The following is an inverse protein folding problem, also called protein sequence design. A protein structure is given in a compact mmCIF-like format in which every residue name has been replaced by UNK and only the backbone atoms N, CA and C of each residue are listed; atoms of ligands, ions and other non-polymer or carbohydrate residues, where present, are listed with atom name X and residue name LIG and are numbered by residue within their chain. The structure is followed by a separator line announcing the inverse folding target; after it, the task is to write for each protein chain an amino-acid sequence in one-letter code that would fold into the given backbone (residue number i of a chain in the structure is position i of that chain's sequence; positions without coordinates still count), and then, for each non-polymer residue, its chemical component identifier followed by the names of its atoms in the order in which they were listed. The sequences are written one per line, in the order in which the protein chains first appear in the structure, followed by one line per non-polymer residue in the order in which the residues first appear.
data_IF_066676364135
#
_entry.id   IF_066676364135
#
_cell.length_a   1.000
_cell.length_b   1.000
_cell.length_c   1.000
_cell.angle_alpha   90.00
_cell.angle_beta   90.00
_cell.angle_gamma   90.00
#
_symmetry.space_group_name_H-M   'P 1'
#
loop_
_entity.id
_entity.type
_entity.pdbx_description
1 polymer ?
#
# COMPACT_ATOMS: atom_id res chain seq x y z
N UNK A 1 -2.30 -33.32 19.50
CA UNK A 1 -2.37 -31.89 20.02
C UNK A 1 -1.90 -31.48 21.61
N UNK A 2 -1.15 -30.65 21.97
CA UNK A 2 -1.03 -29.91 23.21
C UNK A 2 -1.66 -28.96 23.43
N UNK A 3 -2.01 -28.30 24.77
CA UNK A 3 -3.13 -27.37 25.01
C UNK A 3 -2.71 -27.39 26.33
N UNK A 4 -2.33 -25.89 26.59
CA UNK A 4 -1.71 -25.31 27.80
C UNK A 4 -2.49 -24.23 27.88
N UNK A 5 -3.58 -24.92 28.64
CA UNK A 5 -4.47 -23.28 29.31
C UNK A 5 -3.78 -22.76 30.36
N UNK A 6 -3.69 -21.61 30.66
CA UNK A 6 -3.81 -20.71 32.12
C UNK A 6 -4.88 -20.07 32.60
N UNK A 7 -4.99 -19.97 33.19
CA UNK A 7 -6.93 -19.27 34.34
C UNK A 7 -6.55 -18.36 35.06
N UNK A 8 -4.97 -18.61 35.45
CA UNK A 8 -4.75 -17.18 36.20
C UNK A 8 -4.77 -15.87 35.32
N UNK A 9 -4.88 -14.72 36.85
CA UNK A 9 -4.72 -13.31 36.01
C UNK A 9 -3.77 -12.91 35.20
N UNK A 10 -2.63 -13.40 35.59
CA UNK A 10 -1.22 -12.80 35.14
C UNK A 10 -0.84 -13.51 33.45
N UNK A 11 0.15 -12.25 33.29
CA UNK A 11 0.44 -12.84 31.36
C UNK A 11 1.55 -13.78 31.37
N UNK A 12 1.39 -14.51 30.74
CA UNK A 12 2.50 -15.57 30.54
C UNK A 12 4.02 -15.20 29.39
N UNK A 13 4.95 -15.12 29.89
CA UNK A 13 6.30 -14.83 30.01
C UNK A 13 6.94 -16.16 29.10
N UNK A 14 7.44 -16.22 27.90
CA UNK A 14 8.22 -17.44 27.13
C UNK A 14 9.40 -16.49 26.68
N UNK A 15 10.42 -16.78 27.37
CA UNK A 15 11.57 -15.94 27.18
C UNK A 15 12.99 -17.40 27.04
N UNK A 16 12.43 -18.48 26.20
CA UNK A 16 13.56 -19.71 25.55
C UNK A 16 12.75 -20.38 24.72
N UNK A 17 13.16 -21.29 24.58
CA UNK A 17 12.94 -22.26 23.79
C UNK A 17 11.57 -23.48 24.70
N UNK A 18 10.95 -23.68 23.54
CA UNK A 18 9.63 -24.85 23.90
C UNK A 18 9.98 -26.02 23.63
N UNK A 19 10.28 -27.39 23.91
CA UNK A 19 10.21 -28.21 23.27
C UNK A 19 9.30 -29.72 23.36
N UNK A 20 8.50 -30.00 22.54
CA UNK A 20 8.00 -31.17 22.66
C UNK A 20 8.51 -32.47 22.69
N UNK A 21 9.04 -33.18 23.76
CA UNK A 21 9.55 -34.96 23.82
C UNK A 21 8.88 -35.64 22.86
N UNK A 22 9.91 -36.33 21.77
CA UNK A 22 9.12 -37.60 21.24
C UNK A 22 8.43 -36.99 20.14
N UNK A 23 7.53 -37.65 19.74
CA UNK A 23 6.54 -37.27 18.91
C UNK A 23 5.83 -36.10 18.25
N UNK A 24 5.90 -35.60 17.31
CA UNK A 24 5.50 -34.01 16.65
C UNK A 24 4.02 -33.62 17.12
N UNK A 25 3.49 -32.85 17.75
CA UNK A 25 2.47 -32.13 18.12
C UNK A 25 2.07 -30.81 17.96
N UNK A 26 0.61 -30.43 17.42
CA UNK A 26 0.72 -29.51 17.47
C UNK A 26 0.69 -28.49 18.67
N UNK A 27 0.98 -27.38 19.33
CA UNK A 27 1.24 -26.62 20.49
C UNK A 27 -0.22 -25.55 20.57
N UNK A 28 -0.67 -25.54 21.68
CA UNK A 28 -1.67 -24.54 21.69
C UNK A 28 -1.17 -23.50 23.39
N UNK A 29 -0.94 -22.63 23.23
CA UNK A 29 -0.44 -21.64 24.50
C UNK A 29 -1.71 -20.67 24.85
N UNK A 30 -2.73 -21.22 25.64
CA UNK A 30 -3.55 -20.11 25.57
C UNK A 30 -3.89 -19.56 27.13
N UNK A 31 -3.62 -17.87 27.17
CA UNK A 31 -3.78 -17.00 28.55
C UNK A 31 -4.12 -16.28 27.88
N UNK A 32 -5.87 -15.72 28.72
CA UNK A 32 -6.56 -14.60 28.44
C UNK A 32 -5.49 -13.10 29.20
N UNK A 33 -5.07 -13.44 30.09
CA UNK A 33 -4.17 -12.20 30.57
C UNK A 33 -2.95 -11.56 29.51
N UNK A 34 -2.61 -12.72 28.65
CA UNK A 34 -1.88 -12.07 27.66
C UNK A 34 -0.47 -12.75 27.53
N UNK A 35 0.33 -12.45 26.77
CA UNK A 35 1.56 -13.21 26.30
C UNK A 35 2.42 -12.57 25.71
N UNK A 36 3.75 -12.70 26.86
CA UNK A 36 4.76 -11.76 26.50
C UNK A 36 6.07 -12.68 25.75
N UNK A 37 6.38 -12.59 24.53
CA UNK A 37 7.70 -13.98 24.14
C UNK A 37 9.05 -12.59 24.05
N UNK A 38 9.83 -13.01 24.41
CA UNK A 38 11.02 -12.10 24.17
C UNK A 38 12.44 -14.02 23.98
N UNK A 39 12.42 -13.68 22.71
CA UNK A 39 13.36 -14.94 22.65
C UNK A 39 13.09 -16.39 22.84
N UNK A 40 11.73 -16.40 22.56
CA UNK A 40 10.45 -17.71 22.83
C UNK A 40 10.76 -18.36 21.44
N UNK A 41 10.96 -19.89 21.32
CA UNK A 41 11.12 -20.61 20.32
C UNK A 41 10.62 -21.74 20.54
N UNK A 42 9.95 -22.47 19.34
CA UNK A 42 9.11 -23.68 19.14
C UNK A 42 9.78 -25.05 18.49
N UNK A 43 10.35 -26.20 19.14
CA UNK A 43 10.85 -27.30 18.72
C UNK A 43 10.37 -28.54 18.32
N UNK A 44 9.43 -29.40 17.73
CA UNK A 44 9.08 -30.32 17.67
C UNK A 44 7.40 -30.01 17.50
N UNK A 45 7.66 -28.57 17.02
CA UNK A 45 5.77 -28.67 16.92
C UNK A 45 5.53 -27.63 15.84
N UNK A 46 4.84 -28.85 14.51
CA UNK A 46 5.19 -28.46 13.27
C UNK A 46 3.52 -26.86 13.13
N UNK A 47 2.86 -26.56 14.10
CA UNK A 47 2.43 -25.64 14.57
C UNK A 47 1.57 -25.26 15.57
N UNK A 48 2.00 -24.02 16.00
CA UNK A 48 2.13 -23.61 17.35
C UNK A 48 1.14 -22.57 17.03
N UNK A 49 -0.10 -22.38 18.07
CA UNK A 49 -1.10 -21.56 18.73
C UNK A 49 -0.66 -20.62 19.85
N UNK A 50 0.14 -19.05 19.82
CA UNK A 50 -0.51 -18.56 20.85
C UNK A 50 -1.53 -17.57 21.47
N UNK A 51 -2.44 -17.61 22.18
CA UNK A 51 -4.17 -17.08 22.11
C UNK A 51 -3.97 -16.52 23.27
N UNK A 52 -4.66 -15.29 23.24
CA UNK A 52 -5.36 -14.98 24.45
C UNK A 52 -6.49 -15.27 24.46
N UNK A 53 -6.95 -16.08 23.53
CA UNK A 53 -8.72 -16.51 23.81
C UNK A 53 -8.88 -18.13 24.86
N UNK A 54 -9.87 -18.26 25.19
CA UNK A 54 -10.01 -19.29 26.08
C UNK A 54 -10.56 -20.55 25.08
N UNK A 55 -10.23 -21.33 24.54
CA UNK A 55 -10.41 -22.52 24.10
C UNK A 55 -11.69 -23.38 24.32
N UNK A 56 -12.66 -23.55 23.55
CA UNK A 56 -13.86 -24.11 23.53
C UNK A 56 -13.78 -25.42 22.66
N UNK A 57 -14.55 -26.16 23.40
CA UNK A 57 -14.53 -27.69 22.37
C UNK A 57 -16.11 -28.18 22.19
N UNK A 58 -15.84 -28.93 20.80
CA UNK A 58 -17.38 -29.54 20.28
C UNK A 58 -17.89 -30.37 21.63
N UNK A 59 -18.77 -30.96 21.17
CA UNK A 59 -19.80 -32.35 21.97
C UNK A 59 -18.58 -33.93 21.60
N UNK A 60 -17.70 -33.94 20.99
CA UNK A 60 -16.80 -34.57 20.64
C UNK A 60 -15.45 -34.63 21.72
N UNK A 61 -15.38 -33.63 22.21
CA UNK A 61 -14.02 -33.09 23.05
C UNK A 61 -13.14 -32.70 22.00
N UNK A 62 -13.31 -32.15 20.66
CA UNK A 62 -12.25 -31.66 20.04
C UNK A 62 -12.05 -30.22 19.78
N UNK A 63 -10.84 -29.27 19.98
CA UNK A 63 -11.29 -28.17 19.93
C UNK A 63 -11.91 -27.67 18.82
N UNK A 64 -12.82 -26.67 18.55
CA UNK A 64 -13.37 -26.31 17.70
C UNK A 64 -13.07 -25.02 17.03
N UNK A 65 -12.60 -23.92 18.54
CA UNK A 65 -12.68 -22.47 18.41
C UNK A 65 -11.69 -21.94 19.92
N UNK A 66 -11.36 -20.76 19.57
CA UNK A 66 -10.98 -20.01 20.49
C UNK A 66 -11.04 -18.50 20.16
N UNK A 67 -11.84 -18.19 21.88
CA UNK A 67 -12.86 -16.79 21.99
C UNK A 67 -11.79 -16.06 22.73
N UNK A 68 -11.37 -15.44 21.96
CA UNK A 68 -10.71 -13.90 22.20
C UNK A 68 -11.60 -12.80 22.41
N UNK A 69 -11.24 -12.36 23.53
CA UNK A 69 -12.30 -11.05 24.13
C UNK A 69 -11.45 -10.01 25.05
N UNK A 70 -10.00 -10.65 25.60
CA UNK A 70 -9.13 -9.79 25.59
C UNK A 70 -7.72 -9.92 25.89
N UNK A 71 -6.56 -9.11 26.23
CA UNK A 71 -5.29 -9.85 26.24
C UNK A 71 -4.59 -9.30 25.42
N UNK A 72 -3.54 -8.93 25.39
CA UNK A 72 -2.13 -8.49 24.38
C UNK A 72 -1.15 -9.68 24.17
N UNK A 73 -0.89 -10.16 22.82
CA UNK A 73 0.63 -10.62 22.57
C UNK A 73 1.84 -9.79 22.04
N UNK A 74 2.58 -9.37 22.85
CA UNK A 74 3.96 -8.88 22.93
C UNK A 74 5.41 -9.49 22.46
N UNK A 75 5.74 -9.33 21.59
CA UNK A 75 6.97 -9.87 20.90
C UNK A 75 8.11 -8.85 21.11
N UNK A 76 9.06 -8.98 21.85
CA UNK A 76 9.87 -7.75 22.01
C UNK A 76 11.71 -8.49 22.36
N UNK A 77 12.74 -7.80 22.58
CA UNK A 77 13.88 -8.04 22.01
C UNK A 77 14.49 -9.50 20.95
N UNK A 78 14.78 -10.35 21.90
CA UNK A 78 15.20 -11.58 20.95
C UNK A 78 14.25 -12.12 19.69
N UNK A 79 12.76 -11.98 19.73
CA UNK A 79 11.98 -12.32 19.08
C UNK A 79 11.73 -13.40 18.98
N UNK A 80 10.82 -14.09 18.60
CA UNK A 80 9.81 -15.27 18.10
C UNK A 80 10.40 -16.62 17.04
N UNK A 81 11.00 -17.58 17.19
CA UNK A 81 11.22 -17.93 16.24
C UNK A 81 10.16 -19.42 16.25
N UNK A 82 9.58 -19.25 15.09
CA UNK A 82 8.60 -20.84 14.88
C UNK A 82 8.96 -20.77 13.10
N UNK A 83 9.82 -21.31 12.99
CA UNK A 83 10.28 -21.31 11.25
C UNK A 83 10.55 -22.62 11.40
N UNK A 84 9.70 -23.41 10.22
CA UNK A 84 9.18 -24.37 9.90
C UNK A 84 7.89 -24.79 10.30
N UNK A 85 7.12 -23.93 11.27
CA UNK A 85 5.68 -24.29 11.72
C UNK A 85 4.41 -23.42 11.19
N UNK A 86 3.44 -23.95 10.92
CA UNK A 86 2.62 -22.79 11.51
C UNK A 86 2.77 -21.97 12.31
N UNK A 87 2.28 -20.79 12.25
CA UNK A 87 2.31 -20.10 13.49
C UNK A 87 1.09 -18.83 13.36
N UNK A 88 0.29 -19.27 14.60
CA UNK A 88 -0.98 -18.36 14.43
C UNK A 88 -0.96 -17.23 15.93
N UNK A 89 -0.79 -16.16 16.09
CA UNK A 89 -0.80 -15.54 16.83
C UNK A 89 -2.33 -15.04 17.04
N UNK A 90 -2.99 -15.27 17.81
CA UNK A 90 -4.80 -15.04 18.08
C UNK A 90 -4.89 -13.78 19.47
N UNK A 91 -4.97 -12.00 19.73
CA UNK A 91 -5.53 -11.99 20.62
C UNK A 91 -6.18 -10.65 20.52
N UNK A 92 -6.67 -9.91 21.44
CA UNK A 92 -7.42 -8.72 21.21
C UNK A 92 -6.69 -7.53 20.68
N UNK A 93 -5.29 -7.70 20.80
CA UNK A 93 -4.23 -6.48 20.34
C UNK A 93 -2.68 -7.56 20.32
N UNK A 94 -1.85 -7.21 19.75
CA UNK A 94 -0.56 -7.32 19.29
C UNK A 94 0.05 -6.27 19.25
N UNK A 95 1.51 -6.55 20.16
CA UNK A 95 2.68 -5.69 19.28
C UNK A 95 3.90 -6.18 19.66
N UNK A 96 4.21 -5.98 18.35
CA UNK A 96 5.44 -6.48 17.94
C UNK A 96 6.85 -5.45 17.75
N UNK A 97 7.66 -5.93 18.73
CA UNK A 97 8.58 -5.22 18.58
C UNK A 97 9.52 -5.90 18.28
N UNK A 98 9.79 -7.39 18.16
CA UNK A 98 11.01 -8.33 17.78
C UNK A 98 10.85 -8.82 16.41
N UNK A 99 11.88 -9.49 15.94
CA UNK A 99 11.39 -10.95 15.00
C UNK A 99 10.65 -11.90 14.97
N UNK A 100 9.35 -11.53 13.99
CA UNK A 100 8.81 -13.01 14.20
C UNK A 100 8.71 -13.76 13.36
N UNK A 101 9.39 -15.49 13.30
CA UNK A 101 9.94 -15.89 12.12
C UNK A 101 8.89 -17.38 12.17
N UNK A 102 8.35 -17.88 11.03
CA UNK A 102 7.47 -18.78 10.77
C UNK A 102 7.55 -18.88 9.48
N UNK A 103 6.87 -20.97 9.04
CA UNK A 103 6.70 -21.19 8.12
C UNK A 103 5.77 -20.60 7.56
N UNK A 104 4.07 -20.70 7.80
CA UNK A 104 3.23 -19.31 7.62
C UNK A 104 2.51 -18.77 8.94
N UNK A 105 2.11 -17.76 8.62
CA UNK A 105 1.54 -16.77 9.81
C UNK A 105 0.74 -16.32 9.55
N UNK A 106 -0.44 -16.42 10.74
CA UNK A 106 -1.74 -15.61 10.82
C UNK A 106 -1.50 -14.74 12.02
N UNK A 107 -1.92 -13.76 11.79
CA UNK A 107 -2.26 -13.10 13.03
C UNK A 107 -3.61 -12.15 13.17
N UNK A 108 -4.27 -12.24 14.53
CA UNK A 108 -5.87 -12.26 14.29
C UNK A 108 -5.80 -11.40 15.21
N UNK A 109 -6.13 -10.40 15.21
CA UNK A 109 -6.93 -9.42 16.54
C UNK A 109 -8.03 -8.73 16.14
N UNK A 110 -8.48 -8.19 17.57
CA UNK A 110 -9.69 -8.09 17.67
C UNK A 110 -10.52 -9.03 18.82
N UNK A 111 -11.59 -9.21 19.16
CA UNK A 111 -12.58 -9.76 19.88
C UNK A 111 -13.43 -10.72 18.99
N UNK A 112 -13.05 -12.01 19.32
CA UNK A 112 -13.24 -13.20 18.07
C UNK A 112 -13.36 -14.05 18.80
N UNK A 113 -14.31 -15.12 18.02
CA UNK A 113 -14.59 -16.68 18.11
C UNK A 113 -13.41 -16.96 16.54
N UNK A 114 -12.46 -17.39 16.73
CA UNK A 114 -11.50 -17.84 15.95
C UNK A 114 -12.00 -19.42 15.98
N UNK A 115 -12.28 -20.01 14.47
CA UNK A 115 -12.28 -21.39 14.26
C UNK A 115 -10.96 -22.14 14.33
N UNK A 116 -10.65 -22.66 14.67
CA UNK A 116 -9.02 -23.72 15.40
C UNK A 116 -9.06 -24.46 13.58
N UNK A 117 -9.38 -24.33 12.90
CA UNK A 117 -9.01 -25.56 11.19
C UNK A 117 -8.66 -24.48 10.46
N UNK A 118 -9.23 -23.57 9.79
CA UNK A 118 -9.41 -21.91 9.10
C UNK A 118 -8.69 -21.27 9.46
N UNK A 119 -8.49 -21.09 10.81
CA UNK A 119 -8.20 -19.61 11.35
C UNK A 119 -9.33 -18.42 11.37
N UNK A 120 -10.06 -18.82 10.78
CA UNK A 120 -11.24 -17.81 10.79
C UNK A 120 -12.09 -16.98 11.74
N UNK A 121 -11.93 -15.64 11.96
CA UNK A 121 -12.58 -14.91 13.02
C UNK A 121 -14.02 -14.71 12.67
N UNK A 122 -14.53 -14.82 13.70
CA UNK A 122 -16.10 -13.77 13.85
C UNK A 122 -16.35 -13.55 15.22
N UNK A 123 -16.77 -11.92 14.80
CA UNK A 123 -16.55 -10.96 15.70
C UNK A 123 -17.81 -11.30 16.55
N UNK A 124 -17.07 -11.00 18.06
CA UNK A 124 -17.71 -11.41 19.25
C UNK A 124 -17.74 -10.01 20.44
N UNK A 125 -18.12 -9.40 21.25
CA UNK A 125 -18.01 -9.17 22.31
C UNK A 125 -16.62 -8.64 23.06
N UNK A 126 -15.63 -8.10 23.03
CA UNK A 126 -14.31 -7.73 24.07
C UNK A 126 -15.18 -7.66 25.01
N UNK A 127 -14.06 -7.69 26.31
CA UNK A 127 -13.84 -7.50 27.42
C UNK A 127 -13.00 -6.43 27.99
N UNK A 128 -13.50 -5.20 28.77
CA UNK A 128 -12.61 -4.22 29.31
C UNK A 128 -12.44 -3.13 27.87
N UNK A 129 -11.54 -2.02 28.15
CA UNK A 129 -11.50 -1.12 27.61
C UNK A 129 -11.19 -1.77 26.04
N UNK A 130 -11.27 -0.62 24.75
CA UNK A 130 -10.79 -1.27 24.12
C UNK A 130 -9.37 -0.55 23.50
N UNK A 131 -8.42 -1.74 22.98
CA UNK A 131 -7.24 -1.17 22.63
C UNK A 131 -7.47 -0.04 21.69
N UNK A 132 -6.33 0.64 21.46
CA UNK A 132 -5.77 1.64 20.61
C UNK A 132 -5.40 1.48 19.30
N UNK A 133 -5.29 0.29 18.87
CA UNK A 133 -4.50 -0.76 18.07
C UNK A 133 -4.83 -1.99 17.88
N UNK A 134 -5.10 -2.58 16.90
CA UNK A 134 -5.40 -4.19 16.87
C UNK A 134 -4.40 -4.87 16.09
N UNK A 135 -3.20 -3.87 15.46
CA UNK A 135 -1.72 -4.81 15.78
C UNK A 135 -0.86 -3.95 15.04
N UNK A 136 0.52 -3.54 16.23
CA UNK A 136 1.37 -2.60 16.17
C UNK A 136 2.33 -3.59 15.54
N UNK A 137 3.30 -3.00 14.40
CA UNK A 137 4.39 -3.18 14.36
C UNK A 137 5.42 -2.96 14.45
N UNK A 138 6.29 -2.34 15.45
CA UNK A 138 7.24 -0.86 15.61
C UNK A 138 8.49 -1.24 14.65
N UNK A 139 9.06 0.40 14.53
CA UNK A 139 9.79 -0.50 13.65
C UNK A 139 11.41 -1.02 14.22
N UNK A 140 11.35 -1.28 15.08
CA UNK A 140 12.65 -2.83 15.16
C UNK A 140 11.78 -4.08 14.76
N UNK A 141 10.19 -4.12 15.10
CA UNK A 141 9.12 -4.93 14.90
C UNK A 141 9.50 -5.78 13.31
N UNK A 142 9.53 -6.69 13.13
CA UNK A 142 9.36 -7.52 12.03
C UNK A 142 8.56 -9.10 11.86
N UNK A 143 7.79 -9.27 10.85
CA UNK A 143 6.67 -10.35 10.98
C UNK A 143 7.65 -10.96 9.56
N UNK A 144 8.29 -12.06 9.45
CA UNK A 144 8.44 -12.94 8.15
C UNK A 144 7.84 -14.23 8.08
N UNK A 145 7.02 -14.85 7.05
CA UNK A 145 6.20 -16.12 7.00
C UNK A 145 7.43 -16.57 5.94
N UNK A 146 7.94 -17.98 5.77
CA UNK A 146 8.55 -18.72 5.09
C UNK A 146 7.46 -18.86 4.05
N UNK A 147 6.45 -19.46 3.83
CA UNK A 147 5.10 -19.21 2.78
C UNK A 147 4.15 -17.83 2.96
N UNK A 148 2.91 -18.24 2.70
CA UNK A 148 1.67 -17.47 2.81
C UNK A 148 1.73 -16.61 4.29
N UNK A 149 1.06 -15.14 4.65
CA UNK A 149 1.17 -14.52 5.50
C UNK A 149 -0.07 -14.00 5.81
N UNK A 150 -0.55 -13.57 6.92
CA UNK A 150 -2.23 -13.35 6.73
C UNK A 150 -2.19 -12.10 8.23
N UNK A 151 -2.74 -11.10 8.01
CA UNK A 151 -3.27 -10.25 9.10
C UNK A 151 -4.59 -9.91 9.24
N UNK A 152 -5.33 -9.76 10.34
CA UNK A 152 -6.83 -9.71 10.08
C UNK A 152 -6.99 -8.69 11.07
N UNK A 153 -7.30 -7.81 11.18
CA UNK A 153 -7.82 -7.01 12.28
C UNK A 153 -9.56 -6.53 12.64
N UNK A 154 -10.06 -7.04 13.05
CA UNK A 154 -11.29 -7.00 13.38
C UNK A 154 -12.54 -6.34 14.31
N UNK A 155 -11.93 -5.59 14.91
CA UNK A 155 -13.01 -4.63 15.91
C UNK A 155 -12.49 -3.12 15.06
N UNK A 156 -13.80 -2.91 14.78
CA UNK A 156 -14.17 -1.14 13.88
C UNK A 156 -13.66 -0.82 14.61
N UNK A 157 -13.08 0.47 13.76
CA UNK A 157 -11.94 1.36 13.92
C UNK A 157 -10.33 1.20 14.78
N UNK A 158 -10.36 0.01 14.67
CA UNK A 158 -8.65 -0.71 15.23
C UNK A 158 -7.77 -0.49 14.50
N UNK A 159 -7.20 -0.11 13.99
CA UNK A 159 -5.90 -0.22 13.35
C UNK A 159 -5.37 -1.19 13.02
N UNK A 160 -3.78 -1.25 11.95
CA UNK A 160 -3.12 -1.80 11.52
C UNK A 160 -1.80 -0.76 11.36
N UNK A 161 -0.83 -0.56 12.02
CA UNK A 161 0.12 0.13 12.17
C UNK A 161 1.62 -0.76 11.74
N UNK A 162 2.05 -0.57 10.48
CA UNK A 162 3.87 -1.38 10.17
C UNK A 162 4.30 -0.40 10.24
N UNK A 163 5.35 -0.30 10.87
CA UNK A 163 6.37 0.21 11.28
C UNK A 163 7.85 -0.37 10.97
N UNK A 164 7.67 -1.42 11.00
CA UNK A 164 8.65 -2.42 10.48
C UNK A 164 8.59 -3.36 9.26
N UNK A 165 9.56 -4.28 8.90
CA UNK A 165 9.49 -5.48 7.65
C UNK A 165 8.06 -6.45 8.30
N UNK A 166 7.11 -6.78 7.13
CA UNK A 166 6.19 -7.60 6.85
C UNK A 166 6.40 -7.97 5.70
N UNK A 167 6.71 -9.70 5.62
CA UNK A 167 7.23 -10.21 4.44
C UNK A 167 6.27 -12.00 4.77
N UNK A 168 5.95 -12.05 3.44
CA UNK A 168 5.67 -13.73 2.75
C UNK A 168 6.93 -13.62 1.83
N UNK A 169 8.16 -14.95 2.08
CA UNK A 169 9.08 -14.84 1.50
C UNK A 169 8.87 -15.90 0.27
N UNK A 170 7.70 -16.98 0.23
CA UNK A 170 7.37 -17.67 -0.90
C UNK A 170 6.28 -17.17 -1.23
N UNK A 171 5.34 -17.17 -0.66
CA UNK A 171 3.55 -16.96 -0.60
C UNK A 171 3.49 -15.40 -0.85
N UNK A 172 1.85 -15.34 -0.69
CA UNK A 172 1.25 -14.52 -0.88
C UNK A 172 0.79 -13.62 0.83
N UNK A 173 0.77 -12.46 0.38
CA UNK A 173 0.35 -11.50 1.64
C UNK A 173 -0.75 -11.02 2.10
N UNK A 174 -1.44 -11.11 2.50
CA UNK A 174 -3.32 -11.24 2.99
C UNK A 174 -3.48 -10.00 3.98
N UNK A 175 -3.21 -8.68 3.98
CA UNK A 175 -3.83 -7.55 4.77
C UNK A 175 -5.50 -7.26 5.26
N UNK A 176 -6.16 -7.57 6.26
CA UNK A 176 -7.16 -7.20 6.15
C UNK A 176 -7.37 -6.36 7.77
N UNK A 177 -8.11 -4.89 7.82
CA UNK A 177 -8.62 -4.35 8.95
C UNK A 177 -9.70 -3.92 8.87
N UNK A 178 -11.05 -3.79 9.70
CA UNK A 178 -11.67 -3.17 9.80
C UNK A 178 -11.74 -1.22 10.82
N UNK A 179 -10.88 -1.48 10.61
CA UNK A 179 -9.83 0.00 11.12
C UNK A 179 -8.52 0.49 9.66
N UNK A 180 -8.01 1.94 10.03
CA UNK A 180 -7.29 2.11 9.12
C UNK A 180 -6.03 1.30 9.24
N UNK A 181 -5.27 1.02 7.83
CA UNK A 181 -3.60 0.55 7.86
C UNK A 181 -2.81 1.44 7.70
N UNK A 182 -2.01 1.57 8.35
CA UNK A 182 -0.94 3.09 8.61
C UNK A 182 0.70 1.87 7.92
N UNK A 183 1.50 2.33 6.84
CA UNK A 183 2.58 1.89 6.73
C UNK A 183 3.64 3.07 6.90
N UNK A 184 4.20 3.37 7.62
CA UNK A 184 5.42 4.32 8.20
C UNK A 184 6.01 4.01 6.85
N UNK A 185 7.09 5.64 7.37
CA UNK A 185 8.35 5.75 6.42
C UNK A 185 9.43 4.44 6.27
N UNK A 186 9.23 3.86 7.58
CA UNK A 186 10.30 2.75 7.34
C UNK A 186 9.68 1.40 7.43
N UNK A 187 8.62 1.79 7.29
CA UNK A 187 7.66 0.52 7.13
C UNK A 187 7.68 -0.24 5.31
N UNK A 188 8.33 -1.72 5.45
CA UNK A 188 8.07 -2.79 4.43
C UNK A 188 7.22 -3.67 4.73
N UNK A 189 5.91 -3.62 3.59
CA UNK A 189 5.53 -4.77 3.52
C UNK A 189 5.43 -5.65 2.18
N UNK A 190 6.40 -6.54 2.37
CA UNK A 190 6.45 -7.29 1.13
C UNK A 190 5.66 -9.02 0.66
N UNK A 191 5.68 -9.02 -0.74
CA UNK A 191 5.74 -10.91 -0.49
C UNK A 191 6.25 -11.09 -1.85
N UNK A 192 6.60 -12.45 -2.18
CA UNK A 192 6.86 -13.22 -3.21
C UNK A 192 6.26 -13.67 -3.96
N UNK A 193 4.84 -13.71 -3.78
CA UNK A 193 3.36 -13.65 -4.92
C UNK A 193 2.68 -12.50 -4.70
N UNK A 194 1.03 -12.55 -4.98
CA UNK A 194 0.05 -11.69 -4.72
C UNK A 194 0.13 -10.81 -3.22
N UNK A 195 0.47 -9.99 -3.45
CA UNK A 195 -0.24 -8.79 -1.98
C UNK A 195 -1.48 -8.08 -2.09
N UNK A 196 -2.57 -7.96 -1.14
CA UNK A 196 -3.75 -7.28 -0.63
C UNK A 196 -3.84 -6.74 0.84
N UNK A 197 -4.30 -5.79 0.31
CA UNK A 197 -4.42 -5.03 1.91
C UNK A 197 -5.57 -4.22 1.58
N UNK A 198 -6.92 -5.06 2.57
CA UNK A 198 -8.33 -4.51 2.54
C UNK A 198 -8.11 -3.94 3.70
N UNK A 199 -8.77 -2.27 3.73
CA UNK A 199 -9.24 -1.59 5.01
C UNK A 199 -10.19 -0.13 4.43
N UNK A 200 -10.86 0.29 5.78
CA UNK A 200 -11.19 1.79 5.35
C UNK A 200 -10.52 2.83 4.74
N UNK A 201 -9.43 3.42 5.25
CA UNK A 201 -8.42 3.85 4.88
C UNK A 201 -6.84 2.97 4.46
N UNK A 202 -6.40 3.42 3.46
CA UNK A 202 -4.91 3.21 3.72
C UNK A 202 -3.10 4.24 3.31
N UNK A 203 -3.13 4.27 4.57
CA UNK A 203 -2.12 5.40 4.67
C UNK A 203 -0.62 4.77 4.26
N UNK A 204 0.17 5.03 2.70
CA UNK A 204 1.66 4.42 2.41
C UNK A 204 2.50 5.67 2.69
N UNK A 205 3.37 5.40 3.33
CA UNK A 205 4.37 5.58 3.35
C UNK A 205 5.52 5.29 3.24
N UNK A 206 5.72 4.04 3.50
CA UNK A 206 7.01 3.44 3.38
C UNK A 206 7.23 2.84 1.82
N UNK A 207 6.93 1.35 2.13
CA UNK A 207 7.23 0.39 0.78
C UNK A 207 6.51 -1.27 0.58
N UNK A 208 5.53 -0.79 -0.45
CA UNK A 208 4.74 -1.76 -0.62
C UNK A 208 5.27 -2.51 -1.89
N UNK A 209 6.09 -4.30 -1.72
CA UNK A 209 6.41 -4.42 -3.14
C UNK A 209 6.02 -5.85 -2.96
N UNK A 210 6.13 -6.69 -4.52
CA UNK A 210 6.05 -7.87 -4.60
C UNK A 210 6.45 -8.24 -6.29
N UNK A 211 6.80 -9.34 -6.78
CA UNK A 211 6.79 -9.65 -8.19
C UNK A 211 5.56 -10.16 -8.83
N UNK A 212 4.61 -10.66 -7.70
CA UNK A 212 3.15 -10.80 -8.56
C UNK A 212 2.45 -9.36 -8.84
N UNK A 213 1.02 -9.39 -7.93
CA UNK A 213 0.11 -8.66 -8.57
C UNK A 213 -0.14 -7.81 -7.08
N UNK A 214 -0.28 -6.69 -6.79
CA UNK A 214 -1.21 -5.86 -5.38
C UNK A 214 -2.43 -5.32 -6.04
N UNK A 215 -3.13 -5.37 -4.67
CA UNK A 215 -4.63 -5.35 -4.33
C UNK A 215 -5.05 -4.57 -3.15
N UNK A 216 -5.16 -3.12 -3.50
CA UNK A 216 -5.37 -2.38 -2.42
C UNK A 216 -7.11 -2.06 -2.26
N UNK A 217 -7.98 -2.10 -1.57
CA UNK A 217 -9.08 -1.74 -1.67
C UNK A 217 -9.14 -0.77 -0.06
N UNK A 218 -9.95 0.31 -0.48
CA UNK A 218 -9.71 1.12 0.62
C UNK A 218 -10.01 3.04 0.37
N UNK A 219 -9.97 3.59 1.54
CA UNK A 219 -9.45 5.14 0.75
C UNK A 219 -7.84 5.40 0.50
N UNK A 220 -7.34 5.52 -0.18
CA UNK A 220 -5.91 5.15 -0.49
C UNK A 220 -5.01 6.92 -0.20
N UNK A 221 -3.95 6.66 0.32
CA UNK A 221 -2.79 8.09 0.53
C UNK A 221 -1.63 7.68 0.86
N UNK A 222 -1.16 7.47 -0.25
CA UNK A 222 0.34 7.05 -1.29
C UNK A 222 1.28 8.22 -1.45
N UNK A 223 2.40 8.30 -0.42
CA UNK A 223 3.27 9.13 -0.05
C UNK A 223 4.35 8.69 -0.38
N UNK A 224 4.56 7.40 -0.03
CA UNK A 224 6.00 6.08 -0.16
C UNK A 224 5.88 5.19 -1.83
N UNK A 225 6.00 3.73 -2.05
CA UNK A 225 5.73 3.19 -2.78
C UNK A 225 5.16 2.51 -3.05
N UNK A 226 4.23 1.90 -4.04
CA UNK A 226 3.78 0.90 -4.54
C UNK A 226 4.23 0.02 -5.45
N UNK A 227 4.92 -0.99 -5.34
CA UNK A 227 5.32 -1.75 -6.46
C UNK A 227 4.97 -2.87 -6.85
N UNK A 228 4.46 -3.57 -8.13
CA UNK A 228 4.45 -5.11 -8.54
C UNK A 228 5.27 -5.18 -9.95
N UNK A 229 5.53 -6.07 -9.77
CA UNK A 229 6.25 -7.02 -10.92
C UNK A 229 5.26 -7.28 -11.91
N UNK A 230 3.93 -7.81 -11.31
CA UNK A 230 2.86 -8.06 -12.20
C UNK A 230 2.20 -6.58 -12.25
N UNK A 231 0.17 -6.76 -12.15
CA UNK A 231 -0.63 -5.36 -12.13
C UNK A 231 -1.06 -5.02 -10.44
N UNK A 232 -1.14 -3.31 -10.68
CA UNK A 232 -1.15 -2.90 -9.43
C UNK A 232 -2.93 -2.42 -9.73
N UNK A 233 -3.85 -2.91 -8.47
CA UNK A 233 -5.36 -2.42 -8.64
C UNK A 233 -5.45 -1.57 -7.06
N UNK A 234 -5.93 -0.66 -7.22
CA UNK A 234 -6.54 -0.16 -5.96
C UNK A 234 -8.45 0.54 -6.63
N UNK A 235 -8.88 0.56 -5.16
CA UNK A 235 -10.29 0.50 -5.68
C UNK A 235 -10.97 0.83 -4.49
N UNK A 236 -11.60 1.81 -4.03
CA UNK A 236 -12.24 2.53 -2.61
C UNK A 236 -12.36 4.14 -2.85
N UNK A 237 -13.54 4.79 -2.33
CA UNK A 237 -13.86 6.35 -2.20
C UNK A 237 -12.68 7.17 -2.61
N UNK A 238 -12.00 7.11 -2.92
CA UNK A 238 -10.94 8.22 -3.05
C UNK A 238 -9.20 7.63 -3.23
N UNK A 239 -8.20 8.00 -4.01
CA UNK A 239 -6.85 7.69 -4.00
C UNK A 239 -6.22 9.27 -4.61
N UNK A 240 -5.34 9.12 -3.57
CA UNK A 240 -4.86 10.14 -3.32
C UNK A 240 -2.96 9.44 -3.83
N UNK A 241 -2.60 9.81 -4.87
CA UNK A 241 -0.95 9.81 -4.68
C UNK A 241 0.00 10.58 -4.99
N UNK A 242 1.09 10.90 -4.00
CA UNK A 242 2.43 11.87 -4.09
C UNK A 242 3.80 11.17 -4.30
N UNK A 243 3.54 9.88 -4.04
CA UNK A 243 4.79 8.92 -4.04
C UNK A 243 4.78 8.49 -5.74
N UNK A 244 5.03 6.94 -5.40
CA UNK A 244 4.96 6.16 -7.09
C UNK A 244 4.43 5.17 -6.36
N UNK A 245 3.23 4.53 -7.71
CA UNK A 245 2.87 3.74 -8.54
C UNK A 245 3.26 2.86 -9.55
N UNK A 246 3.54 1.80 -9.19
CA UNK A 246 4.29 1.45 -10.50
C UNK A 246 3.95 -0.47 -10.20
N UNK A 247 3.50 -0.92 -12.00
CA UNK A 247 2.96 -2.06 -12.14
C UNK A 247 4.24 -2.73 -13.40
N UNK A 248 4.38 -4.01 -13.57
CA UNK A 248 5.60 -4.21 -14.76
C UNK A 248 7.32 -3.97 -14.04
N UNK A 249 7.11 -3.92 -13.00
CA UNK A 249 8.54 -3.51 -12.46
C UNK A 249 9.70 -4.84 -12.04
N UNK A 250 10.44 -4.94 -12.56
CA UNK A 250 11.45 -5.94 -12.28
C UNK A 250 12.40 -5.36 -11.03
N UNK A 251 13.43 -6.72 -10.67
CA UNK A 251 14.08 -6.72 -9.19
C UNK A 251 14.94 -5.34 -9.34
N UNK A 252 15.58 -4.93 -10.87
CA UNK A 252 16.21 -3.73 -10.74
C UNK A 252 15.50 -2.43 -10.98
N UNK A 253 14.20 -2.40 -11.01
CA UNK A 253 13.29 -0.99 -10.27
C UNK A 253 12.86 -0.44 -11.79
N UNK A 254 13.48 -1.25 -12.96
CA UNK A 254 13.34 -1.09 -13.91
C UNK A 254 11.92 -1.47 -14.74
N UNK A 255 11.02 -0.85 -15.39
CA UNK A 255 9.69 -0.86 -15.73
C UNK A 255 9.67 -1.59 -17.27
N UNK A 256 9.91 -3.11 -16.42
CA UNK A 256 10.02 -4.39 -17.84
C UNK A 256 9.55 -5.02 -18.25
N UNK A 257 8.50 -5.17 -17.24
CA UNK A 257 7.56 -6.59 -17.44
C UNK A 257 6.27 -5.91 -17.86
N UNK A 258 5.50 -6.96 -18.21
CA UNK A 258 3.89 -7.08 -18.59
C UNK A 258 3.45 -6.45 -17.56
N UNK A 259 2.69 -5.35 -16.97
CA UNK A 259 1.88 -5.20 -16.25
C UNK A 259 1.51 -3.89 -15.87
N UNK A 260 -0.21 -3.61 -15.75
CA UNK A 260 -0.83 -2.24 -15.67
C UNK A 260 -1.44 -2.12 -14.42
N UNK A 261 -1.45 -0.72 -14.33
CA UNK A 261 -2.17 0.02 -12.87
C UNK A 261 -3.61 0.69 -13.48
N UNK A 262 -4.84 0.05 -12.60
CA UNK A 262 -5.82 0.38 -12.18
C UNK A 262 -6.56 0.94 -11.04
N UNK A 263 -6.48 2.16 -11.12
CA UNK A 263 -7.15 2.81 -10.27
C UNK A 263 -8.66 3.21 -10.19
N UNK A 264 -9.10 2.68 -9.42
CA UNK A 264 -10.55 3.34 -9.57
C UNK A 264 -11.31 3.47 -8.27
N UNK A 265 -11.97 5.14 -8.49
CA UNK A 265 -12.33 5.67 -6.77
C UNK A 265 -13.59 5.64 -7.70
N UNK A 266 -14.77 5.67 -6.40
CA UNK A 266 -15.86 6.28 -6.42
C UNK A 266 -16.10 7.82 -6.25
N UNK A 267 -15.40 8.68 -6.15
CA UNK A 267 -15.12 10.37 -6.25
C UNK A 267 -14.03 10.58 -6.57
N UNK A 268 -12.51 10.76 -5.95
CA UNK A 268 -11.44 10.95 -6.56
C UNK A 268 -10.13 10.54 -6.80
N UNK A 269 -9.75 10.30 -8.05
CA UNK A 269 -8.31 10.13 -7.72
C UNK A 269 -7.09 11.65 -8.01
N UNK A 270 -6.44 11.24 -7.69
CA UNK A 270 -5.81 12.90 -7.37
C UNK A 270 -3.97 11.90 -7.64
N UNK A 271 -3.58 12.00 -8.72
CA UNK A 271 -2.12 12.22 -8.80
C UNK A 271 -1.22 13.31 -8.93
N UNK A 272 -0.50 13.17 -8.13
CA UNK A 272 0.63 14.07 -7.97
C UNK A 272 2.05 13.62 -7.71
N UNK A 273 1.85 12.58 -7.64
CA UNK A 273 3.10 11.83 -7.90
C UNK A 273 3.63 11.01 -9.17
N UNK A 274 3.91 9.31 -9.03
CA UNK A 274 4.41 8.95 -10.42
C UNK A 274 3.46 8.21 -10.44
N UNK A 275 3.27 7.21 -11.81
CA UNK A 275 2.20 6.19 -12.52
C UNK A 275 2.83 5.70 -13.02
N UNK A 276 3.80 4.26 -13.41
CA UNK A 276 4.33 3.72 -14.11
C UNK A 276 3.52 2.53 -14.42
N UNK A 277 3.63 2.33 -15.62
CA UNK A 277 3.17 0.73 -16.07
C UNK A 277 3.60 0.12 -17.37
N UNK A 278 4.36 -1.31 -16.91
CA UNK A 278 4.79 -2.07 -18.46
C UNK A 278 3.74 -1.94 -19.64
N UNK A 279 2.86 -1.76 -18.95
CA UNK A 279 1.25 -2.24 -20.50
C UNK A 279 0.20 -0.92 -19.83
N UNK A 280 -0.88 -0.76 -19.37
CA UNK A 280 -1.61 0.15 -19.64
C UNK A 280 -1.83 0.67 -17.97
N UNK A 281 -2.26 2.18 -18.28
CA UNK A 281 -2.98 2.89 -16.97
C UNK A 281 -4.18 3.43 -17.31
N UNK A 282 -4.92 2.82 -16.21
CA UNK A 282 -6.24 2.66 -16.26
C UNK A 282 -6.98 3.77 -14.53
N UNK A 283 -7.59 4.54 -15.30
CA UNK A 283 -8.18 5.68 -13.94
C UNK A 283 -9.45 5.90 -14.27
N UNK A 284 -10.56 5.16 -13.24
CA UNK A 284 -11.48 5.25 -12.94
C UNK A 284 -12.51 6.15 -11.56
N UNK A 285 -12.69 7.65 -12.56
CA UNK A 285 -13.17 8.19 -10.90
C UNK A 285 -14.34 9.01 -11.33
N UNK A 286 -14.89 9.87 -10.65
CA UNK A 286 -16.00 10.61 -10.41
C UNK A 286 -15.36 11.82 -11.38
N UNK A 287 -14.08 12.04 -10.66
CA UNK A 287 -13.20 12.96 -10.75
C UNK A 287 -11.60 12.95 -10.19
N UNK A 288 -10.86 13.51 -12.05
CA UNK A 288 -9.50 13.03 -12.05
C UNK A 288 -8.94 14.37 -12.00
N UNK A 289 -7.49 14.27 -11.43
CA UNK A 289 -6.76 15.23 -11.15
C UNK A 289 -5.21 14.94 -11.30
N UNK A 290 -4.59 14.76 -12.17
CA UNK A 290 -3.55 14.77 -12.74
C UNK A 290 -2.83 15.72 -12.81
N UNK A 291 -2.60 16.62 -12.45
CA UNK A 291 -2.46 18.42 -13.00
C UNK A 291 -0.71 18.66 -12.81
N UNK A 292 0.13 17.74 -11.78
CA UNK A 292 1.13 17.94 -10.90
C UNK A 292 2.11 16.64 -11.60
N UNK A 293 1.10 15.25 -11.47
CA UNK A 293 1.90 14.37 -11.43
C UNK A 293 2.81 13.49 -13.22
N UNK A 294 3.46 12.38 -12.37
CA UNK A 294 4.04 11.85 -14.15
C UNK A 294 3.28 10.62 -13.99
N UNK A 295 2.42 10.46 -15.75
CA UNK A 295 1.92 8.73 -16.22
C UNK A 295 2.86 8.51 -17.32
N UNK A 296 3.66 7.68 -16.94
CA UNK A 296 4.28 6.73 -18.11
C UNK A 296 3.37 5.83 -17.95
N UNK A 297 3.37 4.60 -19.12
CA UNK A 297 3.08 3.87 -19.47
C UNK A 297 3.51 2.77 -20.81
N UNK A 298 4.55 1.92 -20.87
CA UNK A 298 5.14 1.16 -22.72
C UNK A 298 3.83 1.15 -23.43
N UNK A 299 2.29 0.24 -23.12
CA UNK A 299 1.45 -0.11 -23.78
C UNK A 299 0.42 1.38 -24.00
N UNK A 300 -0.47 1.63 -23.87
CA UNK A 300 -1.29 2.46 -24.15
C UNK A 300 -1.55 3.82 -22.66
N UNK A 301 -1.14 4.68 -22.79
CA UNK A 301 -1.15 5.88 -21.61
C UNK A 301 -2.62 5.76 -21.87
N UNK A 302 -3.57 5.54 -20.55
CA UNK A 302 -4.88 6.21 -19.84
C UNK A 302 -5.84 6.41 -20.83
N UNK A 303 -6.33 5.27 -20.18
CA UNK A 303 -7.93 5.18 -20.30
C UNK A 303 -9.24 5.88 -19.14
N UNK A 304 -8.81 7.38 -19.40
CA UNK A 304 -9.49 8.14 -18.02
C UNK A 304 -10.74 7.75 -18.30
N UNK A 305 -11.58 7.67 -17.33
CA UNK A 305 -12.99 7.54 -17.36
C UNK A 305 -13.62 8.72 -16.25
N UNK A 306 -14.10 9.77 -16.42
CA UNK A 306 -14.63 10.26 -15.16
C UNK A 306 -14.99 12.09 -15.74
N UNK A 307 -16.20 12.87 -14.83
CA UNK A 307 -16.68 13.86 -15.20
C UNK A 307 -16.12 15.01 -15.53
N UNK A 308 -15.18 15.20 -13.93
CA UNK A 308 -14.77 16.17 -14.26
C UNK A 308 -12.83 15.77 -14.22
N UNK A 309 -12.31 16.56 -15.82
CA UNK A 309 -10.83 16.10 -15.71
C UNK A 309 -10.09 17.32 -15.86
N UNK A 310 -8.87 17.22 -14.85
CA UNK A 310 -7.23 18.08 -14.83
C UNK A 310 -6.43 17.28 -15.27
N UNK A 311 -5.44 17.73 -16.16
CA UNK A 311 -4.67 16.96 -16.57
C UNK A 311 -3.45 18.04 -16.80
N UNK A 312 -2.65 17.94 -16.23
CA UNK A 312 -1.48 18.96 -16.59
C UNK A 312 0.37 18.38 -16.41
N UNK A 313 0.14 17.00 -16.07
CA UNK A 313 1.40 16.06 -16.36
C UNK A 313 1.92 16.39 -17.58
N UNK A 314 3.48 15.82 -17.76
CA UNK A 314 4.48 15.17 -18.54
C UNK A 314 3.81 13.47 -19.20
N UNK A 315 3.28 13.63 -20.23
CA UNK A 315 3.12 11.98 -20.78
C UNK A 315 4.14 11.62 -21.76
N UNK A 316 5.14 10.81 -21.54
CA UNK A 316 5.54 10.46 -22.17
C UNK A 316 5.16 9.20 -23.38
N UNK A 317 5.01 9.28 -24.96
CA UNK A 317 4.71 8.18 -25.60
C UNK A 317 5.75 7.65 -26.05
N UNK A 318 6.15 6.21 -25.50
CA UNK A 318 7.13 5.45 -26.16
C UNK A 318 6.75 4.15 -26.75
N UNK A 319 6.31 4.91 -28.37
CA UNK A 319 5.77 3.90 -29.40
C UNK A 319 6.31 4.51 -30.74
N UNK A 320 7.11 3.67 -31.38
CA UNK A 320 7.27 4.09 -32.78
C UNK A 320 6.59 4.33 -33.95
N UNK A 321 5.97 5.43 -34.16
CA UNK A 321 5.02 5.69 -35.44
C UNK A 321 5.55 5.19 -36.19
N UNK A 322 4.86 4.43 -36.77
CA UNK A 322 4.15 3.59 -37.99
C UNK A 322 4.07 4.48 -38.95
N UNK A 323 4.50 5.24 -40.01
CA UNK A 323 4.39 5.96 -41.21
C UNK A 323 3.37 5.37 -41.99
N UNK A 324 2.15 5.85 -42.11
CA UNK A 324 0.92 5.63 -42.92
C UNK A 324 1.68 6.75 -43.69
N UNK A 325 2.30 5.97 -45.13
CA UNK A 325 2.44 7.21 -46.52
C UNK A 325 0.98 7.73 -46.75
N UNK A 326 1.00 9.00 -46.86
CA UNK A 326 -0.07 9.22 -47.94
C UNK A 326 0.11 9.03 -49.26
N UNK A 327 -0.80 8.50 -49.85
CA UNK A 327 -1.16 8.32 -50.98
C UNK A 327 -1.63 9.72 -51.83
N UNK A 328 -1.18 10.27 -52.39
CA UNK A 328 -1.64 11.53 -53.21
C UNK A 328 -3.26 11.70 -53.68
N UNK A 329 -3.99 12.20 -53.49
CA UNK A 329 -5.24 12.82 -54.33
C UNK A 329 -5.01 12.59 -55.92
N UNK A 330 -6.28 12.02 -56.56
CA UNK A 330 -6.44 12.66 -58.03
C UNK A 330 -7.63 13.45 -58.11
N UNK A 331 -8.10 13.96 -59.57
CA UNK A 331 -8.98 14.99 -59.81
C UNK A 331 -10.13 14.73 -59.56
N UNK A 332 -11.33 15.84 -59.33
CA UNK A 332 -12.55 14.87 -59.58
C UNK A 332 -13.49 15.07 -60.21
N UNK A 333 -14.25 14.12 -60.24
CA UNK A 333 -15.41 13.82 -60.90
C UNK A 333 -16.23 14.00 -60.95
N UNK A 334 -17.37 14.03 -61.81
CA UNK A 334 -18.74 15.06 -62.02
C UNK A 334 -19.54 14.37 -61.09
N UNK A 335 -20.91 14.15 -60.83
CA UNK A 335 -21.60 13.73 -60.35
C UNK A 335 -22.87 14.93 -60.89
N UNK A 336 -23.72 14.71 -61.52
CA UNK A 336 -25.17 15.56 -61.84
C UNK A 336 -25.67 14.26 -61.04
N UNK A 337 -27.02 14.80 -60.35
CA UNK A 337 -28.02 14.91 -59.38
C UNK A 337 -28.69 13.33 -59.25
N UNK A 338 -29.29 13.22 -58.00
CA UNK A 338 -30.05 12.41 -57.51
C UNK A 338 -30.26 12.15 -56.09
N UNK A 339 -31.63 12.94 -55.71
CA UNK A 339 -32.50 12.94 -54.40
C UNK A 339 -32.52 11.75 -53.60
N UNK A 340 -32.02 11.97 -51.93
CA UNK A 340 -32.82 10.80 -51.25
C UNK A 340 -32.46 12.06 -49.92
N UNK A 341 -33.09 12.11 -49.18
CA UNK A 341 -32.91 13.17 -47.45
C UNK A 341 -32.59 11.68 -46.69
N UNK A 342 -31.30 11.91 -45.76
CA UNK A 342 -30.96 11.48 -44.92
C UNK A 342 -31.70 12.50 -44.04
N UNK A 343 -31.83 11.80 -42.83
CA UNK A 343 -31.55 11.77 -41.47
C UNK A 343 -31.06 10.73 -40.22
N UNK A 344 -29.96 11.52 -39.40
CA UNK A 344 -28.63 10.89 -39.24
C UNK A 344 -29.07 10.26 -37.79
N UNK A 345 -28.61 9.17 -37.35
CA UNK A 345 -28.13 8.87 -36.16
C UNK A 345 -26.83 9.40 -35.40
N UNK A 346 -26.80 9.73 -34.13
CA UNK A 346 -25.98 10.50 -33.01
C UNK A 346 -24.47 9.64 -33.97
N UNK A 347 -23.90 10.98 -33.46
CA UNK A 347 -22.34 10.73 -33.99
C UNK A 347 -21.64 11.04 -32.50
N UNK A 348 -21.31 9.98 -32.05
CA UNK A 348 -20.59 10.02 -30.50
C UNK A 348 -19.24 10.56 -30.37
N UNK A 349 -19.42 11.78 -30.00
CA UNK A 349 -17.87 12.47 -30.24
C UNK A 349 -17.18 12.18 -28.77
N UNK A 350 -16.05 11.25 -29.54
CA UNK A 350 -15.06 10.85 -28.73
C UNK A 350 -13.96 11.71 -29.05
N UNK A 351 -13.63 12.79 -28.07
CA UNK A 351 -12.76 13.89 -28.11
C UNK A 351 -11.42 13.21 -27.64
N UNK A 352 -10.36 12.93 -27.95
CA UNK A 352 -9.06 12.41 -27.50
C UNK A 352 -8.34 13.71 -27.69
N UNK A 353 -7.26 13.55 -26.60
CA UNK A 353 -6.28 14.58 -26.52
C UNK A 353 -4.97 14.46 -27.71
N UNK A 354 -5.22 15.65 -27.84
CA UNK A 354 -3.68 15.61 -28.82
C UNK A 354 -3.19 16.68 -28.32
N UNK A 355 -1.73 16.60 -28.25
CA UNK A 355 -0.77 17.79 -27.67
C UNK A 355 -0.31 18.11 -28.84
N UNK A 356 -0.23 19.65 -29.35
CA UNK A 356 0.34 20.38 -29.94
C UNK A 356 2.20 20.47 -29.52
N UNK A 357 2.92 20.82 -30.78
CA UNK A 357 4.35 20.87 -30.36
C UNK A 357 4.77 22.30 -30.65
N UNK A 358 5.16 22.73 -29.63
CA UNK A 358 6.09 23.69 -29.35
C UNK A 358 7.52 23.43 -30.14
N UNK A 359 7.65 24.07 -31.57
CA UNK A 359 8.93 23.27 -31.71
C UNK A 359 10.23 24.51 -30.85
N UNK A 360 11.52 23.95 -31.29
CA UNK A 360 12.79 25.17 -30.66
C UNK A 360 12.95 26.18 -31.30
N UNK A 361 12.97 27.47 -31.11
CA UNK A 361 13.17 28.54 -32.11
C UNK A 361 14.75 28.32 -32.49
N UNK A 362 15.07 28.89 -33.50
CA UNK A 362 16.35 28.76 -33.95
C UNK A 362 16.87 30.10 -33.33
N UNK A 363 17.98 30.13 -33.32
CA UNK A 363 19.01 31.23 -32.82
C UNK A 363 19.79 31.83 -33.82
N UNK A 364 19.47 32.92 -33.99
CA UNK A 364 19.97 33.69 -35.22
C UNK A 364 21.38 34.00 -35.55
N UNK A 365 22.20 33.82 -36.56
CA UNK A 365 23.76 34.53 -37.04
C UNK A 365 23.98 35.91 -36.98
N UNK A 366 24.65 35.93 -35.84
CA UNK A 366 25.54 37.33 -36.33
C UNK A 366 26.54 36.72 -34.83
N UNK A 367 28.16 37.49 -35.61
CA UNK A 367 29.12 38.08 -36.15
C UNK A 367 30.71 37.72 -35.28
N UNK A 368 31.07 37.78 -35.61
CA UNK A 368 32.72 37.56 -35.28
C UNK A 368 33.28 38.95 -34.37
N UNK A 369 33.93 38.74 -33.41
CA UNK A 369 34.73 39.79 -32.61
C UNK A 369 35.89 39.10 -31.33
N UNK A 370 37.11 39.28 -31.46
CA UNK A 370 37.92 38.80 -31.19
C UNK A 370 38.32 39.11 -29.06
N UNK A 371 39.31 38.72 -28.48
CA UNK A 371 40.57 39.14 -28.11
C UNK A 371 40.06 40.09 -26.83
N UNK A 372 40.69 40.80 -25.27
CA UNK A 372 41.39 39.86 -24.76
C UNK A 372 41.10 41.24 -23.47
N UNK A 373 42.04 40.27 -22.30
CA UNK A 373 42.66 41.34 -21.05
C UNK A 373 42.31 41.71 -19.61
N UNK A 374 42.58 40.85 -18.56
CA UNK A 374 42.39 41.57 -17.60
C UNK A 374 42.20 42.66 -17.69
N UNK A 375 42.12 43.46 -16.22
CA UNK A 375 42.62 43.91 -15.15
C UNK A 375 41.56 44.64 -14.01
N UNK A 376 42.20 44.49 -12.77
CA UNK A 376 42.08 45.02 -11.19
C UNK A 376 41.53 45.87 -11.85
N UNK A 377 40.69 46.70 -9.94
CA UNK A 377 40.09 47.77 -10.09
C UNK A 377 39.30 47.74 -8.56
N UNK A 378 39.80 47.60 -7.32
CA UNK A 378 39.94 48.12 -6.10
C UNK A 378 39.34 49.49 -5.47
N UNK A 379 38.15 50.01 -5.03
CA UNK A 379 38.43 50.65 -3.54
C UNK A 379 36.65 51.59 -3.62
N UNK A 380 36.41 51.09 -2.52
CA UNK A 380 35.28 51.75 -1.35
C UNK A 380 34.62 52.92 -1.38
N UNK A 381 33.57 52.66 -1.10
CA UNK A 381 33.12 53.55 0.75
C UNK A 381 31.42 54.22 0.18
N UNK A 382 30.90 53.71 1.63
CA UNK A 382 30.14 55.22 2.04
C UNK A 382 28.69 54.96 1.54
N UNK A 383 27.90 54.74 2.01
CA UNK A 383 27.02 54.94 3.18
C UNK A 383 25.82 55.93 2.68
N UNK A 384 24.48 55.35 2.77
CA UNK A 384 23.31 56.02 4.00
C UNK A 384 22.16 54.91 3.71
N UNK A 385 21.70 53.80 4.65
CA UNK A 385 21.11 53.80 6.22
C UNK A 385 19.71 54.68 5.14
N UNK A 386 18.34 53.58 5.55
CA UNK A 386 17.64 53.09 6.28
C UNK A 386 16.92 52.04 6.29
N UNK A 387 16.65 51.16 6.94
CA UNK A 387 15.38 50.14 7.47
C UNK A 387 14.78 50.03 6.04
N UNK A 388 14.11 49.04 6.44
CA UNK A 388 14.07 47.67 7.56
C UNK A 388 12.41 47.25 6.88
N UNK A 389 12.24 45.95 6.75
CA UNK A 389 12.58 44.94 7.00
C UNK A 389 10.98 44.41 7.50
N UNK A 390 10.64 42.75 7.30
CA UNK A 390 9.85 42.04 8.26
C UNK A 390 8.31 41.72 8.18
N UNK A 391 7.81 40.85 7.58
CA UNK A 391 7.08 39.52 7.99
C UNK A 391 6.20 39.90 8.76
N UNK A 392 5.12 39.08 9.19
CA UNK A 392 4.56 38.02 8.66
C UNK A 392 3.60 37.98 8.96
N UNK A 393 2.57 36.73 8.40
CA UNK A 393 1.40 36.34 8.51
C UNK A 393 0.16 36.19 10.19
N UNK A 394 -0.92 36.43 9.55
CA UNK A 394 -2.08 35.79 10.53
C UNK A 394 -3.09 36.01 11.23
N UNK A 395 -4.44 36.37 10.46
CA UNK A 395 -5.40 36.11 10.84
C UNK A 395 -6.33 34.83 11.68
N UNK A 396 -7.11 35.30 12.93
CA UNK A 396 -7.96 34.63 13.83
C UNK A 396 -7.75 33.75 14.83
N UNK A 397 -7.72 34.06 16.30
CA UNK A 397 -8.64 32.99 16.68
C UNK A 397 -9.79 33.88 18.16
N UNK A 398 -10.43 33.75 18.26
CA UNK A 398 -11.17 33.80 19.98
C UNK A 398 -12.30 35.04 20.14
N UNK A 399 -13.54 35.17 20.40
CA UNK A 399 -14.13 34.37 20.96
C UNK A 399 -15.39 34.53 22.53
N UNK A 400 -16.24 35.05 22.73
CA UNK A 400 -16.82 35.81 23.83
C UNK A 400 -16.88 36.95 24.03
N UNK A 401 -17.58 37.86 25.30
CA UNK A 401 -18.55 38.14 25.66
C UNK A 401 -19.68 38.71 25.46
N UNK A 402 -20.98 38.90 25.48
CA UNK A 402 -21.53 40.39 25.97
C UNK A 402 -23.40 39.87 26.24
#
# INVERSE_FOLDING_TARGET
MILNQVTSGNPSTLAGPTEIAGNRANLILANPAGIICSGCSFIQAPRVTLTTGTPNFDALGNLSSLSVQQGQITVNGAGLDARGAQLDLLSRAMAINGAVWAERLNAVAGANSVDYGSVTPTAIAGTGPAPQVAIDVGQLGSMYGGGATRLIGTEQGLGVNIGGNLAALTGRLDLSANGDVTITPTGRVQSAADLAIAAPNVTNQGAISTPGNVSISGGVANTGSVVAGGNVAIAGPQIVNTGTIGAGVDANGGVTQAGSVALNAAGTVRNGGSLLAGQDIGVNAGSVDTGNGGVNARGQPGRVAGGGRRCGGRSWFGGQQRRHDRLPDGPPERQQHGRHRQRWRQADRRAGCVAHRHGPGQPGRHGVGAQSVDQHGDRRDRQHRRHGVCRRYGCNRCGGTG
#
